data_IF_463254188431
#
_entry.id   IF_463254188431
#
_cell.length_a   1.000
_cell.length_b   1.000
_cell.length_c   1.000
_cell.angle_alpha   90.00
_cell.angle_beta   90.00
_cell.angle_gamma   90.00
#
_symmetry.space_group_name_H-M   'P 1'
#
loop_
_entity.id
_entity.type
_entity.pdbx_description
1 polymer ?
#
# COMPACT_ATOMS: atom_id res chain seq x y z
N UNK A 1 4.84 -10.89 0.35
CA UNK A 1 5.76 -11.16 -0.76
C UNK A 1 7.03 -10.75 -0.32
N UNK A 2 8.41 -11.01 -0.20
CA UNK A 2 9.26 -10.34 -0.03
C UNK A 2 10.02 -9.70 -1.24
N UNK A 3 10.24 -8.51 -1.34
CA UNK A 3 11.03 -7.68 -2.03
C UNK A 3 12.44 -7.28 -1.78
N UNK A 4 13.33 -8.02 -2.35
CA UNK A 4 14.91 -7.98 -1.64
C UNK A 4 15.56 -6.95 -2.73
N UNK A 5 15.10 -5.95 -3.59
CA UNK A 5 15.37 -5.26 -4.44
C UNK A 5 14.94 -3.87 -3.81
N UNK A 6 14.62 -3.76 -2.01
CA UNK A 6 14.02 -2.68 -1.70
C UNK A 6 13.99 -2.44 -0.59
N UNK A 7 14.72 -1.50 -0.23
CA UNK A 7 14.99 -0.97 1.30
C UNK A 7 13.33 -1.05 2.02
N UNK A 8 13.60 -1.20 3.22
CA UNK A 8 11.77 -0.82 4.15
C UNK A 8 11.95 0.83 3.95
N UNK A 9 12.44 1.26 4.20
CA UNK A 9 12.36 2.72 3.84
C UNK A 9 11.56 3.17 2.70
N UNK A 10 12.37 2.92 1.23
CA UNK A 10 12.27 2.73 -0.02
C UNK A 10 10.63 1.81 0.15
N UNK A 11 9.66 0.94 0.49
CA UNK A 11 8.40 0.72 0.43
C UNK A 11 7.75 1.07 1.15
N UNK A 12 7.92 1.64 2.09
CA UNK A 12 7.11 2.76 3.59
C UNK A 12 6.87 4.01 2.57
N UNK A 13 7.61 4.75 2.03
CA UNK A 13 7.70 6.12 1.20
C UNK A 13 6.87 5.94 0.15
N UNK A 14 6.60 4.71 -0.53
CA UNK A 14 5.94 4.87 -1.77
C UNK A 14 4.81 4.73 -1.35
N UNK A 15 4.28 3.39 0.02
CA UNK A 15 3.49 3.35 0.02
C UNK A 15 2.45 4.54 1.61
N UNK A 16 3.11 5.27 1.92
CA UNK A 16 2.46 6.74 2.74
C UNK A 16 2.16 7.34 1.67
N UNK A 17 2.72 7.54 0.30
CA UNK A 17 2.74 8.45 -0.61
C UNK A 17 1.30 8.53 -1.13
N UNK A 18 0.45 8.61 -0.71
CA UNK A 18 -0.92 8.01 -0.76
C UNK A 18 -1.41 9.31 -2.02
N UNK A 19 -0.98 10.47 -2.55
CA UNK A 19 -1.28 11.28 -3.54
C UNK A 19 -1.19 11.31 -4.61
N UNK A 20 -0.14 10.07 -4.48
CA UNK A 20 0.39 9.34 -6.17
C UNK A 20 -0.02 8.05 -6.11
N UNK A 21 -1.10 7.47 -5.67
CA UNK A 21 -1.70 6.31 -5.78
C UNK A 21 -3.04 6.66 -7.26
N UNK A 22 -3.15 7.24 -7.66
CA UNK A 22 -3.97 7.70 -8.76
C UNK A 22 -2.92 7.17 -10.02
N UNK A 23 -1.68 7.19 -10.21
CA UNK A 23 -0.79 6.89 -11.25
C UNK A 23 -1.07 5.54 -11.37
N UNK A 24 -0.91 4.76 -10.25
CA UNK A 24 -0.02 3.28 -10.46
C UNK A 24 -1.36 2.31 -9.51
N UNK A 25 -2.26 2.47 -9.07
CA UNK A 25 -2.97 1.45 -8.05
C UNK A 25 -4.25 1.40 -8.90
N UNK A 26 -3.99 0.11 -9.09
CA UNK A 26 -5.48 -0.21 -9.79
C UNK A 26 -6.77 -0.11 -9.47
N UNK A 27 -7.65 0.29 -10.34
CA UNK A 27 -8.84 0.83 -9.94
C UNK A 27 -8.91 2.19 -9.32
N UNK A 28 -7.92 2.83 -8.40
CA UNK A 28 -7.56 4.40 -8.32
C UNK A 28 -7.46 5.40 -9.19
N UNK A 29 -8.77 5.95 -9.78
CA UNK A 29 -8.79 7.17 -10.74
C UNK A 29 -8.55 8.82 -9.62
N UNK A 30 -8.85 8.77 -8.72
CA UNK A 30 -8.03 9.71 -7.90
C UNK A 30 -7.58 9.51 -6.20
N UNK A 31 -6.51 10.36 -6.07
CA UNK A 31 -6.15 10.25 -4.50
C UNK A 31 -5.82 11.51 -4.04
N UNK A 32 -6.22 12.00 -2.97
CA UNK A 32 -5.75 13.47 -2.57
C UNK A 32 -5.78 13.11 -1.19
N UNK A 33 -4.61 13.33 -0.04
CA UNK A 33 -4.47 13.63 0.90
C UNK A 33 -5.19 15.47 1.75
N UNK A 34 -6.17 15.14 2.16
CA UNK A 34 -7.18 16.12 2.30
C UNK A 34 -6.50 16.80 3.76
N UNK A 35 -5.81 16.14 5.27
CA UNK A 35 -5.34 16.51 5.70
C UNK A 35 -3.98 15.40 6.53
N UNK A 36 -3.04 16.27 7.10
CA UNK A 36 -2.06 15.26 7.75
C UNK A 36 -1.69 16.23 8.94
N UNK A 37 -1.45 15.27 10.52
CA UNK A 37 -0.86 15.39 11.18
C UNK A 37 0.90 16.01 11.00
N UNK A 38 1.43 16.37 11.68
CA UNK A 38 3.02 16.72 12.04
C UNK A 38 4.16 15.01 11.16
N UNK A 39 4.80 15.31 10.59
CA UNK A 39 5.16 14.30 9.85
C UNK A 39 6.92 13.82 11.34
N UNK A 40 6.95 14.92 11.77
CA UNK A 40 8.00 14.45 13.48
C UNK A 40 6.65 13.49 13.96
N UNK A 41 5.42 13.38 14.01
CA UNK A 41 4.82 12.27 15.00
C UNK A 41 4.71 10.84 14.90
N UNK A 42 4.96 10.16 15.76
CA UNK A 42 4.39 8.92 15.26
C UNK A 42 3.29 8.14 16.19
N UNK A 43 2.36 7.86 15.53
CA UNK A 43 2.03 7.43 14.02
C UNK A 43 1.69 8.71 13.84
N UNK A 44 1.66 9.06 12.57
CA UNK A 44 1.16 9.87 11.43
C UNK A 44 -0.07 9.78 11.12
N UNK A 45 -0.89 10.62 11.22
CA UNK A 45 -2.30 10.27 10.93
C UNK A 45 -2.41 11.29 9.38
N UNK A 46 -3.18 10.86 8.36
CA UNK A 46 -3.62 11.69 7.30
C UNK A 46 -5.38 11.39 6.88
N UNK A 47 -5.84 11.79 6.46
CA UNK A 47 -6.91 11.95 6.24
C UNK A 47 -6.98 11.94 4.54
N UNK A 48 -7.74 11.15 3.66
CA UNK A 48 -7.52 10.77 2.66
C UNK A 48 -8.49 10.53 1.43
N UNK A 49 -8.55 11.10 0.52
CA UNK A 49 -10.29 10.74 -0.12
C UNK A 49 -9.20 10.50 -1.52
N UNK A 50 -9.97 8.86 -1.86
CA UNK A 50 -9.80 7.96 -2.63
C UNK A 50 -11.15 7.99 -3.85
N UNK A 51 -10.55 8.27 -5.17
CA UNK A 51 -12.04 7.30 -5.71
C UNK A 51 -11.28 6.64 -6.78
N UNK A 52 -12.32 5.64 -6.56
CA UNK A 52 -12.10 4.03 -7.13
C UNK A 52 -13.60 3.61 -8.43
N UNK A 53 -12.69 3.29 -9.56
CA UNK A 53 -13.51 3.07 -10.44
C UNK A 53 -13.62 1.48 -11.12
N UNK A 54 -14.27 0.84 -10.73
CA UNK A 54 -14.14 -0.85 -10.47
C UNK A 54 -16.10 -1.26 -11.64
N UNK A 55 -15.45 -1.97 -12.97
CA UNK A 55 -17.07 -2.00 -14.09
C UNK A 55 -17.89 -0.76 -14.44
N UNK A 56 -19.30 -0.89 -13.36
CA UNK A 56 -20.09 0.06 -13.98
C UNK A 56 -20.25 0.88 -12.81
N UNK A 57 -19.28 0.89 -11.56
CA UNK A 57 -19.17 1.28 -10.26
C UNK A 57 -17.86 2.39 -9.65
N UNK A 58 -18.13 3.65 -9.67
CA UNK A 58 -17.85 4.50 -9.29
C UNK A 58 -17.98 5.18 -8.07
N UNK A 59 -16.74 5.07 -7.10
CA UNK A 59 -17.17 5.41 -5.79
C UNK A 59 -15.64 6.36 -5.26
N UNK A 60 -15.91 7.56 -4.31
CA UNK A 60 -15.48 8.36 -3.46
C UNK A 60 -15.72 8.04 -2.38
N UNK A 61 -14.57 8.11 -1.25
CA UNK A 61 -14.39 7.89 0.22
C UNK A 61 -13.39 8.40 0.78
N UNK A 62 -13.79 8.89 1.84
CA UNK A 62 -12.78 9.39 2.45
C UNK A 62 -12.11 8.28 3.72
N UNK A 63 -10.48 8.30 3.63
CA UNK A 63 -10.06 7.17 4.77
C UNK A 63 -8.92 7.96 5.68
N UNK A 64 -9.28 7.22 6.98
CA UNK A 64 -8.36 7.52 7.96
C UNK A 64 -6.85 6.28 8.07
N UNK A 65 -6.12 7.02 7.39
CA UNK A 65 -4.27 6.64 7.16
C UNK A 65 -3.34 6.72 8.60
N UNK A 66 -3.03 5.73 9.04
CA UNK A 66 -2.61 5.70 10.36
C UNK A 66 -0.86 5.07 9.64
N UNK A 67 0.19 6.21 9.79
CA UNK A 67 1.15 5.56 9.17
C UNK A 67 2.11 5.08 10.17
N UNK A 68 2.54 4.09 10.65
CA UNK A 68 3.96 3.89 11.43
C UNK A 68 5.14 3.74 11.10
N UNK A 69 6.28 4.47 10.79
CA UNK A 69 7.29 4.86 10.08
C UNK A 69 7.85 3.74 10.29
N UNK A 70 8.43 2.76 8.98
CA UNK A 70 8.69 1.58 8.87
C UNK A 70 8.47 0.49 9.09
N UNK A 71 6.83 0.51 9.72
CA UNK A 71 6.48 -0.63 10.45
C UNK A 71 5.18 -1.38 9.22
N UNK A 72 3.92 -0.14 9.60
CA UNK A 72 3.21 -0.48 8.82
C UNK A 72 2.01 1.08 8.48
N UNK A 73 1.53 1.04 7.30
CA UNK A 73 0.44 1.57 7.27
C UNK A 73 -1.07 1.24 6.28
N UNK A 74 -2.15 1.49 7.45
CA UNK A 74 -3.26 1.51 7.82
C UNK A 74 -4.12 2.60 7.44
N UNK A 75 -5.45 2.13 6.26
CA UNK A 75 -6.10 2.71 5.87
C UNK A 75 -7.52 2.04 6.40
N UNK A 76 -8.27 2.97 6.99
CA UNK A 76 -9.95 2.62 7.38
C UNK A 76 -10.79 3.45 6.56
N UNK A 77 -11.51 2.85 5.90
CA UNK A 77 -12.48 3.71 4.75
C UNK A 77 -13.46 4.18 5.86
N UNK A 78 -13.91 5.46 6.04
CA UNK A 78 -15.43 5.44 6.53
C UNK A 78 -16.24 4.94 6.59
N UNK A 79 -17.15 4.79 7.45
CA UNK A 79 -18.58 3.80 7.32
C UNK A 79 -19.55 4.40 6.50
N UNK A 80 -19.79 5.60 5.95
CA UNK A 80 -20.24 6.08 5.12
C UNK A 80 -20.57 5.72 3.78
N UNK A 81 -19.92 4.67 2.72
CA UNK A 81 -19.33 4.59 1.52
C UNK A 81 -21.43 4.38 0.95
N UNK A 82 -21.67 4.16 -0.11
CA UNK A 82 -22.63 3.29 -0.24
C UNK A 82 -22.88 1.99 -0.56
N UNK A 83 -20.77 1.73 -1.46
CA UNK A 83 -19.96 0.69 -1.50
C UNK A 83 -20.13 -0.35 -0.78
N UNK A 84 -19.07 0.24 0.16
CA UNK A 84 -18.69 -0.53 1.29
C UNK A 84 -19.28 -0.36 2.95
N UNK A 85 -19.71 -0.89 3.72
CA UNK A 85 -19.60 -1.13 5.24
C UNK A 85 -18.69 -1.20 5.95
N UNK A 86 -17.72 -1.85 5.64
CA UNK A 86 -16.21 -1.92 5.79
C UNK A 86 -15.45 -1.85 4.72
N UNK A 87 -14.08 -1.00 4.38
CA UNK A 87 -13.14 -1.27 3.95
C UNK A 87 -11.75 -1.14 4.70
N UNK A 88 -10.91 -1.66 5.04
CA UNK A 88 -9.47 -1.89 6.10
C UNK A 88 -8.60 -2.23 4.95
N UNK A 89 -7.20 -1.74 4.76
CA UNK A 89 -6.09 -2.33 4.16
C UNK A 89 -5.04 -2.03 4.64
N UNK A 90 -4.18 -2.57 5.24
CA UNK A 90 -3.16 -3.28 6.41
C UNK A 90 -1.79 -3.59 5.58
N UNK A 91 -1.13 -2.28 5.55
CA UNK A 91 -0.03 -2.81 4.69
C UNK A 91 1.23 -3.06 6.21
N UNK A 92 2.01 -4.17 6.25
CA UNK A 92 3.47 -4.23 7.01
C UNK A 92 4.80 -4.63 6.13
N UNK A 93 5.70 -3.90 6.63
CA UNK A 93 7.07 -3.99 6.23
C UNK A 93 8.00 -4.69 7.67
N UNK A 94 8.01 -5.56 7.11
CA UNK A 94 9.10 -6.56 7.96
C UNK A 94 10.43 -6.61 7.68
N UNK A 95 11.91 -6.59 8.10
CA UNK A 95 12.90 -6.99 7.37
C UNK A 95 13.21 -8.77 7.55
N UNK A 96 14.11 -9.11 6.72
CA UNK A 96 14.16 -10.32 6.72
C UNK A 96 15.71 -10.80 7.25
N UNK A 97 16.26 -10.22 7.51
CA UNK A 97 17.67 -10.67 8.39
C UNK A 97 17.41 -11.35 9.98
N UNK A 98 17.53 -12.39 9.60
CA UNK A 98 17.70 -12.82 10.68
C UNK A 98 18.28 -12.79 11.94
N UNK A 99 17.30 -12.83 12.75
CA UNK A 99 17.47 -11.25 14.42
C UNK A 99 18.87 -12.03 14.68
N UNK A 100 19.71 -11.51 14.53
CA UNK A 100 20.69 -11.67 16.00
C UNK A 100 20.28 -10.57 16.86
N UNK A 101 19.46 -11.36 18.18
CA UNK A 101 19.01 -10.37 18.85
C UNK A 101 19.69 -8.91 19.28
N UNK A 102 18.79 -8.00 19.53
CA UNK A 102 18.81 -6.15 20.16
C UNK A 102 19.75 -5.62 18.67
N UNK A 103 19.03 -5.13 17.78
CA UNK A 103 19.85 -3.99 16.90
C UNK A 103 18.05 -3.41 17.06
N UNK A 104 18.02 -1.55 17.22
CA UNK A 104 17.50 -1.34 16.77
C UNK A 104 17.21 -0.91 15.22
N UNK A 105 16.12 -1.04 14.55
CA UNK A 105 15.56 -0.81 13.15
C UNK A 105 16.37 0.43 12.85
N UNK A 106 17.42 0.40 12.07
CA UNK A 106 17.96 1.56 11.23
C UNK A 106 17.99 1.53 10.14
N UNK A 107 17.82 2.97 9.35
CA UNK A 107 17.25 3.67 8.69
C UNK A 107 18.43 3.33 7.23
N UNK A 108 18.84 2.74 7.32
CA UNK A 108 20.11 2.09 6.21
C UNK A 108 20.15 0.50 5.83
N UNK A 109 19.31 0.07 6.97
CA UNK A 109 19.17 -1.39 6.64
C UNK A 109 19.02 -1.61 5.03
N UNK A 110 20.29 -2.54 4.89
CA UNK A 110 19.98 -2.72 3.28
C UNK A 110 19.30 -4.11 3.03
N UNK A 111 18.45 -4.80 4.24
CA UNK A 111 17.83 -6.37 4.22
C UNK A 111 16.58 -6.24 3.46
N UNK A 112 16.81 -7.40 2.89
CA UNK A 112 15.04 -7.63 1.94
C UNK A 112 13.81 -7.79 2.70
N UNK A 113 13.32 -6.87 2.65
CA UNK A 113 11.98 -6.56 3.05
C UNK A 113 10.72 -7.06 2.50
N UNK A 114 10.66 -7.95 3.94
CA UNK A 114 8.98 -8.65 4.02
C UNK A 114 7.87 -7.93 3.85
N UNK A 115 6.71 -8.11 2.73
CA UNK A 115 5.87 -6.71 2.40
C UNK A 115 4.65 -7.82 2.95
N UNK A 116 3.44 -7.60 3.65
CA UNK A 116 2.48 -8.38 3.73
C UNK A 116 1.43 -7.30 3.92
N UNK A 117 0.27 -7.81 2.87
CA UNK A 117 -1.06 -6.61 2.39
C UNK A 117 -2.29 -7.66 2.97
N UNK A 118 -2.74 -6.71 3.80
CA UNK A 118 -4.20 -7.79 4.71
C UNK A 118 -4.98 -6.67 3.85
N UNK A 119 -6.22 -7.00 3.44
CA UNK A 119 -7.32 -6.26 3.06
C UNK A 119 -8.88 -7.15 3.78
N UNK A 120 -9.51 -6.19 4.76
CA UNK A 120 -10.46 -6.77 5.04
C UNK A 120 -11.59 -5.62 4.28
N UNK A 121 -12.70 -6.52 4.08
CA UNK A 121 -14.53 -5.54 3.24
C UNK A 121 -15.56 -6.65 3.54
N UNK A 122 -16.91 -5.10 3.70
CA UNK A 122 -17.75 -5.71 3.74
C UNK A 122 -18.66 -4.97 2.87
N UNK A 123 -19.30 -5.53 1.67
CA UNK A 123 -20.27 -4.47 1.18
C UNK A 123 -21.39 -3.86 1.85
N UNK A 124 -22.26 -2.65 2.01
CA UNK A 124 -23.22 -2.45 2.26
C UNK A 124 -24.49 -3.00 1.54
N UNK A 125 -24.42 -3.61 0.53
CA UNK A 125 -25.37 -4.40 -0.59
C UNK A 125 -25.11 -6.00 -0.42
N UNK A 126 -25.72 -6.98 -0.33
CA UNK A 126 -25.09 -8.09 -0.13
C UNK A 126 -25.54 -8.51 -1.71
N UNK A 127 -25.94 -7.99 -3.05
CA UNK A 127 -26.04 -8.65 -4.48
C UNK A 127 -24.57 -7.70 -4.37
N UNK A 128 -23.57 -7.42 -3.98
CA UNK A 128 -22.56 -6.81 -4.49
C UNK A 128 -21.38 -8.00 -3.59
N UNK A 129 -21.76 -8.51 -2.79
CA UNK A 129 -21.29 -9.93 -2.16
C UNK A 129 -21.17 -10.99 -3.05
N UNK A 130 -21.84 -10.90 -4.23
CA UNK A 130 -21.74 -11.76 -4.61
C UNK A 130 -20.70 -11.93 -5.81
N UNK A 131 -19.65 -10.74 -5.86
CA UNK A 131 -18.62 -10.24 -6.36
C UNK A 131 -17.61 -10.53 -5.39
N UNK A 132 -17.53 -12.14 -5.29
CA UNK A 132 -16.75 -12.85 -5.16
C UNK A 132 -15.04 -12.56 -4.26
N UNK A 133 -15.12 -13.45 -2.64
CA UNK A 133 -13.50 -13.23 -2.66
C UNK A 133 -12.51 -13.70 -3.52
N UNK A 134 -12.69 -14.27 -4.58
CA UNK A 134 -11.64 -14.46 -5.49
C UNK A 134 -11.18 -13.22 -6.33
N UNK A 135 -12.28 -12.14 -6.33
CA UNK A 135 -12.01 -10.93 -7.50
C UNK A 135 -11.02 -10.31 -6.28
N UNK A 136 -11.19 -10.35 -4.87
CA UNK A 136 -10.50 -9.57 -3.98
C UNK A 136 -8.93 -9.86 -3.41
N UNK A 137 -8.92 -11.43 -3.51
CA UNK A 137 -7.35 -11.72 -3.90
C UNK A 137 -6.94 -11.67 -5.09
N UNK A 138 -7.48 -11.34 -6.31
CA UNK A 138 -6.87 -10.89 -7.06
C UNK A 138 -6.47 -9.50 -7.34
N UNK A 139 -7.13 -8.69 -7.03
CA UNK A 139 -7.19 -7.50 -6.55
C UNK A 139 -5.85 -6.98 -5.57
N UNK A 140 -5.83 -7.57 -4.84
CA UNK A 140 -4.78 -7.72 -3.33
C UNK A 140 -3.38 -8.33 -4.01
N UNK A 141 -3.32 -9.44 -4.86
CA UNK A 141 -2.36 -9.62 -5.84
C UNK A 141 -1.83 -8.73 -6.53
N UNK A 142 -2.77 -7.47 -7.65
CA UNK A 142 -2.67 -6.79 -7.91
C UNK A 142 -1.85 -5.62 -7.80
N UNK A 143 -2.47 -5.26 -6.27
CA UNK A 143 -2.25 -3.90 -5.64
C UNK A 143 -0.38 -4.44 -5.54
N UNK A 144 0.05 -5.39 -4.85
CA UNK A 144 1.68 -5.54 -4.42
C UNK A 144 2.01 -5.51 -5.44
N UNK A 145 1.88 -6.46 -6.91
CA UNK A 145 2.76 -6.09 -8.40
C UNK A 145 2.57 -4.56 -8.19
N UNK A 146 1.95 -3.63 -8.12
CA UNK A 146 1.24 -2.10 -8.57
C UNK A 146 2.29 -1.72 -7.59
N UNK A 147 2.71 -1.33 -6.56
CA UNK A 147 3.18 -1.17 -5.35
C UNK A 147 4.75 -1.48 -5.98
N UNK A 148 5.53 -2.98 -5.92
CA UNK A 148 6.43 -2.82 -6.31
C UNK A 148 7.10 -2.81 -7.85
N UNK A 149 6.26 -2.76 -8.92
CA UNK A 149 6.58 -1.71 -9.83
C UNK A 149 7.14 -0.10 -9.65
N UNK A 150 5.92 0.17 -8.82
CA UNK A 150 6.33 1.77 -8.34
C UNK A 150 7.72 2.37 -7.78
N UNK A 151 7.85 0.79 -6.85
CA UNK A 151 8.95 1.05 -6.20
C UNK A 151 10.11 1.02 -6.97
N UNK A 152 10.37 0.11 -8.23
CA UNK A 152 11.16 -0.05 -9.20
C UNK A 152 11.49 1.39 -10.16
N UNK A 153 9.94 2.11 -10.19
CA UNK A 153 10.29 3.37 -11.40
C UNK A 153 10.91 4.37 -10.26
N UNK A 154 10.87 4.56 -8.98
CA UNK A 154 11.40 5.73 -8.23
C UNK A 154 12.39 5.50 -7.63
N UNK A 155 12.95 4.21 -7.65
CA UNK A 155 14.50 3.80 -6.96
C UNK A 155 15.34 2.90 -8.22
N UNK A 156 14.65 2.11 -9.12
CA UNK A 156 15.15 1.64 -9.88
C UNK A 156 16.67 1.96 -10.65
N UNK A 157 16.10 3.24 -10.92
CA UNK A 157 17.11 3.97 -12.08
C UNK A 157 18.67 4.54 -11.48
N UNK A 158 18.71 4.23 -10.20
CA UNK A 158 20.13 4.63 -9.40
C UNK A 158 21.07 3.38 -9.00
N UNK A 159 21.26 2.39 -10.01
CA UNK A 159 22.69 1.10 -9.88
C UNK A 159 21.96 0.06 -10.55
N UNK A 160 22.59 -0.59 -11.59
CA UNK A 160 22.80 -1.85 -12.00
C UNK A 160 22.65 -1.70 -14.18
N UNK A 161 23.50 -1.45 -14.15
CA UNK A 161 23.56 -1.99 -16.05
C UNK A 161 22.71 -3.29 -15.77
N UNK A 162 21.90 -3.51 -16.59
CA UNK A 162 21.20 -4.72 -16.64
C UNK A 162 22.03 -5.53 -17.75
N UNK A 163 22.81 -6.57 -17.27
CA UNK A 163 23.73 -7.32 -18.35
C UNK A 163 22.50 -7.87 -19.44
N UNK A 164 22.48 -7.71 -20.44
CA UNK A 164 22.07 -8.20 -21.65
C UNK A 164 22.15 -9.78 -22.04
N UNK A 165 21.88 -10.67 -21.33
CA UNK A 165 22.35 -11.97 -21.70
C UNK A 165 21.15 -11.82 -23.08
N UNK A 166 21.46 -12.00 -24.06
CA UNK A 166 21.18 -12.84 -25.19
C UNK A 166 21.43 -14.33 -24.59
N UNK A 167 19.99 -15.36 -24.76
CA UNK A 167 19.83 -16.10 -25.97
C UNK A 167 18.62 -16.44 -26.19
#
# INVERSE_FOLDING_TARGET
KTLSSFTRQQVYNVVSDVDSYRHFVPFCTASKVLSSTDKTKNPILLAAELTVQFLAFKESYVSRVTCIPLESVQAVASSSTPLFKELTTTWRFQSTARTHKLRTPHPNDSSPTLVSLDLAYAFANPIHAAISSSFFGQVSRMMVVAFERRCAQVYGGKGGSVSSAKF
#
